data_IF_497539014040
#
_entry.id   IF_497539014040
#
_cell.length_a   1.000
_cell.length_b   1.000
_cell.length_c   1.000
_cell.angle_alpha   90.00
_cell.angle_beta   90.00
_cell.angle_gamma   90.00
#
_symmetry.space_group_name_H-M   'P 1'
#
loop_
_entity.id
_entity.type
_entity.pdbx_description
1 polymer ?
#
# COMPACT_ATOMS: atom_id res chain seq x y z
N UNK A 1 2.51 4.94 -0.83
CA UNK A 1 1.69 4.68 -2.24
C UNK A 1 2.41 5.20 -3.74
N UNK A 2 2.84 4.86 -4.48
CA UNK A 2 3.71 5.44 -5.85
C UNK A 2 2.79 4.96 -6.86
N UNK A 3 2.40 6.22 -7.35
CA UNK A 3 1.43 6.02 -8.85
C UNK A 3 2.43 6.24 -9.74
N UNK A 4 2.36 5.00 -10.86
CA UNK A 4 3.19 4.77 -12.15
C UNK A 4 2.21 5.21 -12.69
N UNK A 5 2.05 6.40 -13.38
CA UNK A 5 1.73 7.07 -14.64
C UNK A 5 1.73 6.11 -16.47
N UNK A 6 2.90 6.02 -16.25
CA UNK A 6 3.08 5.30 -17.24
C UNK A 6 2.13 4.22 -17.51
N UNK A 7 1.79 3.26 -16.33
CA UNK A 7 0.66 2.06 -16.65
C UNK A 7 -0.78 2.32 -16.29
N UNK A 8 -0.85 3.97 -15.40
CA UNK A 8 -1.75 4.34 -15.06
C UNK A 8 -2.07 3.40 -14.21
N UNK A 9 -1.24 2.92 -13.11
CA UNK A 9 -0.93 1.91 -11.94
C UNK A 9 -0.54 2.03 -10.72
N UNK A 10 -1.54 1.76 -9.48
CA UNK A 10 -1.12 2.28 -8.47
C UNK A 10 -0.24 1.04 -7.85
N UNK A 11 0.78 1.52 -6.87
CA UNK A 11 1.58 0.88 -6.26
C UNK A 11 2.11 0.77 -4.83
N UNK A 12 1.26 -0.15 -4.53
CA UNK A 12 1.39 -0.81 -2.81
C UNK A 12 2.69 -0.80 -2.12
N UNK A 13 3.10 -0.65 -1.51
CA UNK A 13 4.56 -0.82 -0.89
C UNK A 13 4.68 -0.51 0.81
N UNK A 14 5.24 -1.21 1.31
CA UNK A 14 5.38 -0.68 2.82
C UNK A 14 6.55 -0.95 3.14
N UNK A 15 7.34 0.00 4.08
CA UNK A 15 8.42 0.10 5.24
C UNK A 15 7.92 -1.05 6.07
N UNK A 16 8.35 -2.54 6.36
CA UNK A 16 7.93 -3.16 7.80
C UNK A 16 9.57 -3.81 8.05
N UNK A 17 9.63 -3.93 9.99
CA UNK A 17 11.20 -3.99 9.77
C UNK A 17 12.30 -3.72 9.48
N UNK A 18 12.13 -2.71 8.65
CA UNK A 18 13.46 -2.33 8.28
C UNK A 18 13.40 -2.30 6.81
N UNK A 19 12.65 -3.14 6.13
CA UNK A 19 12.82 -3.82 4.58
C UNK A 19 11.47 -3.06 4.11
N UNK A 20 11.62 -2.63 2.86
CA UNK A 20 10.50 -2.44 1.82
C UNK A 20 9.93 -3.45 1.55
N UNK A 21 8.71 -4.02 1.91
CA UNK A 21 7.74 -4.98 1.12
C UNK A 21 6.78 -4.75 0.42
N UNK A 22 6.94 -5.03 -1.15
CA UNK A 22 5.99 -4.91 -2.37
C UNK A 22 4.83 -5.50 -1.91
N UNK A 23 3.55 -4.77 -2.02
CA UNK A 23 2.38 -5.15 -1.75
C UNK A 23 1.44 -5.96 -2.71
N UNK A 24 1.44 -5.11 -3.89
CA UNK A 24 1.12 -5.37 -5.70
C UNK A 24 0.65 -4.02 -6.08
N UNK A 25 0.14 -4.46 -7.39
CA UNK A 25 0.28 -3.13 -8.25
C UNK A 25 -1.81 -3.12 -8.59
N UNK A 26 -2.14 -2.14 -8.40
CA UNK A 26 -3.59 -2.04 -8.16
C UNK A 26 -4.13 -1.08 -9.94
N UNK A 27 -5.33 -1.21 -10.58
CA UNK A 27 -5.49 0.24 -11.40
C UNK A 27 -6.17 1.23 -10.70
N UNK A 28 -7.19 0.72 -9.32
CA UNK A 28 -7.95 1.84 -8.84
C UNK A 28 -6.93 2.48 -7.56
N UNK A 29 -7.29 3.09 -7.04
CA UNK A 29 -6.50 3.81 -5.93
C UNK A 29 -7.35 3.50 -4.91
N UNK A 30 -8.75 3.43 -4.76
CA UNK A 30 -8.92 2.77 -3.41
C UNK A 30 -8.64 1.09 -3.23
N UNK A 31 -8.32 0.09 -4.24
CA UNK A 31 -7.36 -1.05 -4.20
C UNK A 31 -6.24 -0.69 -3.87
N UNK A 32 -5.29 -0.07 -4.30
CA UNK A 32 -4.01 0.15 -3.56
C UNK A 32 -4.29 0.56 -2.19
N UNK A 33 -5.15 1.95 -1.82
CA UNK A 33 -5.19 2.32 -0.50
C UNK A 33 -5.81 0.89 0.47
N UNK A 34 -6.63 -0.08 -0.08
CA UNK A 34 -6.93 -0.98 1.15
C UNK A 34 -5.79 -2.19 1.43
N UNK A 35 -5.26 -2.47 0.04
CA UNK A 35 -3.91 -3.11 0.27
C UNK A 35 -2.95 -2.47 1.05
N UNK A 36 -2.87 -1.40 1.27
CA UNK A 36 -2.05 -0.46 2.01
C UNK A 36 -2.10 -0.78 3.32
N UNK A 37 -3.72 -0.46 3.83
CA UNK A 37 -4.05 -0.80 5.27
C UNK A 37 -4.26 -2.02 5.64
N UNK A 38 -4.29 -2.99 4.56
CA UNK A 38 -4.49 -4.34 5.21
C UNK A 38 -2.89 -5.02 5.47
N UNK A 39 -2.00 -4.56 4.63
CA UNK A 39 -0.41 -4.56 4.96
C UNK A 39 0.05 -3.67 6.48
N UNK A 40 -0.50 -2.63 6.90
CA UNK A 40 -0.62 -1.65 8.21
C UNK A 40 -1.04 -2.61 9.07
N UNK A 41 -2.17 -3.04 9.21
CA UNK A 41 -2.46 -3.98 10.36
C UNK A 41 -1.64 -5.32 10.06
N UNK A 42 -1.58 -6.03 9.39
CA UNK A 42 -0.32 -7.11 9.00
C UNK A 42 1.18 -6.73 9.79
N UNK A 43 1.72 -5.88 9.46
CA UNK A 43 3.02 -5.26 9.58
C UNK A 43 3.04 -4.56 11.27
N UNK A 44 2.52 -3.42 11.44
CA UNK A 44 2.40 -2.74 11.91
C UNK A 44 1.29 -2.88 13.33
N UNK A 45 0.37 -3.77 13.25
CA UNK A 45 -0.92 -4.14 13.92
C UNK A 45 -1.77 -3.15 14.11
N UNK A 46 -1.64 -2.68 13.06
CA UNK A 46 -2.67 -1.24 13.09
C UNK A 46 -2.14 -0.03 13.33
N UNK A 47 -0.66 0.34 13.90
CA UNK A 47 -0.11 1.18 14.50
C UNK A 47 0.44 1.96 12.67
N UNK A 48 -0.72 1.97 12.04
CA UNK A 48 0.12 2.99 10.65
C UNK A 48 -1.00 3.59 10.43
N UNK A 49 -0.22 5.05 9.66
CA UNK A 49 -1.17 5.60 8.79
C UNK A 49 -2.16 5.15 7.65
N UNK A 50 -3.44 4.73 8.01
CA UNK A 50 -4.47 3.80 6.93
C UNK A 50 -5.18 5.54 6.62
N UNK A 51 -5.07 5.03 4.95
CA UNK A 51 -5.54 5.73 4.05
C UNK A 51 -6.83 5.61 4.08
N UNK A 52 -8.14 6.79 4.21
CA UNK A 52 -9.43 7.08 4.08
C UNK A 52 -9.74 6.24 2.51
N UNK A 53 -10.40 5.22 2.53
CA UNK A 53 -10.73 4.49 1.45
C UNK A 53 -12.59 4.74 0.70
#
# INVERSE_FOLDING_TARGET
MSYDSKHNKWVASIYAEGKKKYLGRFIDEKECAKAYNNAVYKYWNGDGYLNDV
#
